data_IF_437722927976
#
_entry.id   IF_437722927976
#
_cell.length_a   1.000
_cell.length_b   1.000
_cell.length_c   1.000
_cell.angle_alpha   90.00
_cell.angle_beta   90.00
_cell.angle_gamma   90.00
#
_symmetry.space_group_name_H-M   'P 1'
#
loop_
_entity.id
_entity.type
_entity.pdbx_description
1 polymer ?
#
# COMPACT_ATOMS: atom_id res chain seq x y z
N UNK A 1 33.14 2.56 -4.60
CA UNK A 1 32.08 2.48 -4.45
C UNK A 1 32.05 1.28 -3.40
N UNK A 2 31.86 1.89 -2.12
CA UNK A 2 32.07 0.89 -1.34
C UNK A 2 30.61 0.45 -0.82
N UNK A 3 30.23 -0.82 -0.74
CA UNK A 3 28.99 -1.64 -0.73
C UNK A 3 28.47 -1.28 0.82
N UNK A 4 27.46 -1.10 0.93
CA UNK A 4 27.00 0.21 2.53
C UNK A 4 26.23 -2.01 2.82
N UNK A 5 27.45 -2.71 3.15
CA UNK A 5 26.37 -4.00 3.98
C UNK A 5 25.52 -3.97 4.86
N UNK A 6 25.55 -3.17 5.58
CA UNK A 6 24.43 -2.79 6.60
C UNK A 6 23.06 -2.62 5.86
N UNK A 7 22.85 -1.80 4.84
CA UNK A 7 21.83 -1.09 4.14
C UNK A 7 21.46 -2.74 3.22
N UNK A 8 22.38 -3.41 2.91
CA UNK A 8 22.06 -4.73 1.96
C UNK A 8 21.37 -4.77 2.77
N UNK A 9 22.00 -5.88 4.02
CA UNK A 9 21.06 -6.78 5.19
C UNK A 9 19.66 -6.14 5.54
N UNK A 10 19.66 -4.78 5.18
CA UNK A 10 18.14 -4.37 5.78
C UNK A 10 17.17 -4.66 4.64
N UNK A 11 17.57 -4.02 3.57
CA UNK A 11 17.11 -4.12 2.34
C UNK A 11 16.27 -5.82 1.77
N UNK A 12 17.50 -6.75 2.58
CA UNK A 12 17.17 -8.64 2.09
C UNK A 12 16.60 -8.88 2.97
N UNK A 13 16.39 -8.37 4.41
CA UNK A 13 15.46 -8.40 5.39
C UNK A 13 13.94 -8.38 5.14
N UNK A 14 13.74 -7.04 4.82
CA UNK A 14 12.58 -6.43 4.39
C UNK A 14 11.61 -7.28 3.85
N UNK A 15 12.73 -7.56 2.12
CA UNK A 15 12.20 -8.42 1.28
C UNK A 15 11.53 -9.68 1.87
N UNK A 16 12.22 -10.20 2.92
CA UNK A 16 11.93 -11.38 3.44
C UNK A 16 10.18 -11.57 3.88
N UNK A 17 10.53 -10.18 5.11
CA UNK A 17 9.15 -10.25 5.47
C UNK A 17 8.24 -10.01 4.99
N UNK A 18 8.00 -9.19 3.63
CA UNK A 18 7.22 -8.84 2.68
C UNK A 18 6.77 -10.10 2.14
N UNK A 19 7.46 -11.18 1.81
CA UNK A 19 7.67 -12.17 0.89
C UNK A 19 6.34 -13.13 1.81
N UNK A 20 7.11 -13.41 3.03
CA UNK A 20 6.34 -14.30 4.59
C UNK A 20 5.21 -13.89 4.52
N UNK A 21 4.58 -12.60 4.74
CA UNK A 21 3.56 -11.86 5.27
C UNK A 21 2.36 -12.27 3.44
N UNK A 22 2.94 -11.89 2.43
CA UNK A 22 2.34 -11.88 1.26
C UNK A 22 2.20 -13.90 1.05
N UNK A 23 2.81 -14.78 1.72
CA UNK A 23 2.73 -16.13 1.20
C UNK A 23 1.46 -16.50 2.12
N UNK A 24 1.15 -15.90 3.61
CA UNK A 24 0.58 -15.98 4.81
C UNK A 24 -0.66 -15.69 4.30
N UNK A 25 -0.96 -14.05 3.61
CA UNK A 25 -2.03 -13.76 3.56
C UNK A 25 -2.25 -14.08 2.07
N UNK A 26 -2.10 -14.90 1.33
CA UNK A 26 -2.56 -15.31 -0.21
C UNK A 26 -2.80 -17.01 0.38
N UNK A 27 -2.09 -17.39 1.10
CA UNK A 27 -2.70 -18.91 1.69
C UNK A 27 -3.74 -18.76 2.99
N UNK A 28 -4.13 -17.86 3.83
CA UNK A 28 -5.51 -17.25 4.33
C UNK A 28 -6.72 -16.99 3.36
N UNK A 29 -6.17 -16.07 2.55
CA UNK A 29 -7.51 -16.11 1.54
C UNK A 29 -8.31 -17.51 0.66
N UNK A 30 -6.66 -18.16 0.01
CA UNK A 30 -7.44 -19.40 -0.35
C UNK A 30 -8.24 -20.28 0.40
N UNK A 31 -8.09 -20.48 1.52
CA UNK A 31 -8.58 -21.65 2.64
C UNK A 31 -9.76 -20.93 2.82
N UNK A 32 -10.78 -19.34 2.87
CA UNK A 32 -11.73 -19.28 2.98
C UNK A 32 -12.19 -19.21 1.52
N UNK A 33 -11.59 -18.93 0.42
CA UNK A 33 -12.57 -19.28 -0.69
C UNK A 33 -13.00 -20.61 -0.91
N UNK A 34 -12.52 -21.78 -0.33
CA UNK A 34 -12.61 -23.06 -0.84
C UNK A 34 -14.07 -23.64 -0.58
N UNK A 35 -14.68 -22.87 0.83
CA UNK A 35 -15.80 -22.93 1.98
C UNK A 35 -17.10 -22.68 1.27
N UNK A 36 -16.91 -21.36 0.43
CA UNK A 36 -18.02 -20.43 -0.05
C UNK A 36 -18.36 -20.79 -1.67
N UNK A 37 -18.88 -22.17 -2.12
CA UNK A 37 -19.01 -22.08 -3.60
C UNK A 37 -20.53 -21.49 -3.85
N UNK A 38 -20.32 -19.82 -4.26
CA UNK A 38 -21.02 -19.01 -4.88
C UNK A 38 -20.37 -18.70 -5.55
N UNK A 39 -20.38 -18.34 -6.94
CA UNK A 39 -20.00 -17.25 -8.31
C UNK A 39 -21.27 -16.39 -8.63
N UNK A 40 -21.56 -15.23 -7.86
CA UNK A 40 -22.58 -14.29 -7.94
C UNK A 40 -21.89 -13.00 -8.72
N UNK A 41 -22.10 -12.88 -10.26
CA UNK A 41 -21.71 -11.90 -10.44
C UNK A 41 -21.98 -10.05 -10.18
N UNK A 42 -21.07 -9.52 -9.16
CA UNK A 42 -21.13 -8.42 -8.07
C UNK A 42 -20.05 -8.43 -7.65
N UNK A 43 -19.10 -8.85 -8.11
CA UNK A 43 -18.01 -8.83 -6.84
C UNK A 43 -17.03 -8.12 -6.56
N UNK A 44 -17.02 -6.97 -7.07
CA UNK A 44 -15.86 -5.87 -6.35
C UNK A 44 -15.99 -5.31 -4.97
N UNK A 45 -17.53 -4.92 -4.62
CA UNK A 45 -18.19 -4.58 -3.83
C UNK A 45 -17.87 -5.92 -2.21
N UNK A 46 -17.51 -7.00 -2.96
CA UNK A 46 -17.72 -8.11 -1.79
C UNK A 46 -16.56 -8.72 -1.70
N UNK A 47 -15.25 -8.89 -2.94
CA UNK A 47 -14.23 -9.67 -2.45
C UNK A 47 -13.19 -8.57 -1.55
N UNK A 48 -14.09 -7.26 -1.71
CA UNK A 48 -12.88 -6.25 -0.69
C UNK A 48 -14.06 -5.58 0.58
N UNK A 49 -14.90 -6.56 0.86
CA UNK A 49 -16.05 -6.54 2.02
C UNK A 49 -16.07 -7.62 2.66
N UNK A 50 -15.75 -9.04 2.08
CA UNK A 50 -15.97 -10.43 2.81
C UNK A 50 -17.01 -10.71 3.60
N UNK A 51 -18.21 -10.00 3.37
CA UNK A 51 -19.17 -9.84 4.77
C UNK A 51 -18.71 -9.49 6.11
N UNK A 52 -17.52 -8.85 6.09
CA UNK A 52 -17.35 -8.69 6.91
C UNK A 52 -16.10 -7.53 7.02
N UNK A 53 -16.40 -6.10 7.05
CA UNK A 53 -15.36 -4.97 6.67
C UNK A 53 -13.84 -4.59 7.09
N UNK A 54 -13.36 -5.34 5.92
CA UNK A 54 -11.99 -4.52 5.94
C UNK A 54 -11.93 -3.69 6.53
N UNK A 55 -12.04 -3.65 7.94
CA UNK A 55 -11.20 -2.34 8.72
C UNK A 55 -11.44 -1.03 8.28
N UNK A 56 -11.99 0.21 8.25
CA UNK A 56 -11.45 1.37 7.12
C UNK A 56 -10.60 1.66 7.42
N UNK A 57 -10.06 1.60 8.90
CA UNK A 57 -8.54 1.75 8.89
C UNK A 57 -7.23 0.54 8.13
N UNK A 58 -7.43 -0.38 7.47
CA UNK A 58 -6.61 -1.19 7.32
C UNK A 58 -6.92 -0.66 5.73
N UNK A 59 -7.93 -0.38 5.21
CA UNK A 59 -7.84 -0.07 3.94
C UNK A 59 -7.61 1.45 3.51
N UNK A 60 -7.67 2.55 4.31
CA UNK A 60 -7.14 3.66 4.28
C UNK A 60 -5.58 3.68 4.45
N UNK A 61 -5.41 2.40 5.72
CA UNK A 61 -3.61 2.35 4.76
C UNK A 61 -2.94 1.92 3.38
N UNK A 62 -3.91 1.21 3.24
CA UNK A 62 -3.91 0.18 1.90
C UNK A 62 -3.60 1.61 0.92
N UNK A 63 -4.79 2.18 0.69
CA UNK A 63 -4.73 3.18 -0.13
C UNK A 63 -4.08 4.67 -0.09
N UNK A 64 -3.68 4.82 1.17
CA UNK A 64 -2.24 5.40 2.06
C UNK A 64 -0.74 4.70 0.60
N UNK A 65 -0.62 3.47 0.99
CA UNK A 65 0.49 2.78 0.21
C UNK A 65 0.58 2.92 -0.83
N UNK A 66 -0.99 2.80 -1.91
CA UNK A 66 -0.16 3.14 -3.52
C UNK A 66 0.05 4.49 -4.36
N UNK A 67 0.29 5.54 -3.36
CA UNK A 67 1.17 6.51 -3.75
C UNK A 67 1.71 7.43 -3.38
N UNK A 68 2.12 6.64 -1.63
CA UNK A 68 3.49 6.97 -1.26
C UNK A 68 4.50 6.22 -1.85
N UNK A 69 4.97 6.10 -2.71
CA UNK A 69 6.36 5.49 -3.42
C UNK A 69 7.15 6.16 -3.39
N UNK A 70 8.45 5.90 -4.12
CA UNK A 70 9.88 6.00 -4.00
C UNK A 70 10.15 7.78 -4.73
N UNK A 71 9.27 7.56 -5.53
CA UNK A 71 9.26 9.17 -6.23
C UNK A 71 8.61 10.53 -5.51
N UNK A 72 7.68 10.17 -4.69
CA UNK A 72 6.76 10.97 -4.09
C UNK A 72 7.89 11.20 -2.94
N UNK A 73 8.26 10.59 -2.11
CA UNK A 73 9.29 10.71 -1.01
C UNK A 73 10.51 11.42 -1.56
N UNK A 74 11.43 11.13 -2.85
CA UNK A 74 12.29 11.71 -3.12
C UNK A 74 11.93 13.69 -4.02
N UNK A 75 10.51 13.65 -4.63
CA UNK A 75 10.13 14.75 -5.04
C UNK A 75 9.37 15.75 -4.12
N UNK A 76 9.01 15.26 -2.87
CA UNK A 76 9.00 15.95 -1.48
C UNK A 76 10.21 16.36 -1.44
N UNK A 77 11.59 15.67 -0.74
CA UNK A 77 12.14 15.97 -0.52
C UNK A 77 13.25 17.16 -1.01
N UNK A 78 13.21 17.07 -2.50
CA UNK A 78 13.47 17.95 -3.79
C UNK A 78 13.43 19.48 -3.54
N UNK A 79 11.42 19.20 -3.41
CA UNK A 79 10.64 20.60 -2.94
C UNK A 79 11.13 21.13 -1.75
N UNK A 80 10.85 20.48 -0.74
CA UNK A 80 10.68 21.16 0.81
C UNK A 80 12.52 21.39 0.87
N UNK A 81 13.79 20.80 -0.12
CA UNK A 81 14.90 21.51 -0.12
C UNK A 81 14.88 23.01 -0.48
N UNK A 82 14.39 22.92 -1.83
CA UNK A 82 13.99 23.96 -2.98
C UNK A 82 13.09 25.24 -2.65
N UNK A 83 12.15 25.08 -2.15
CA UNK A 83 11.59 26.12 -1.88
C UNK A 83 10.51 26.23 -1.00
N UNK A 84 11.18 25.09 0.05
CA UNK A 84 10.09 25.56 1.26
C UNK A 84 9.18 24.41 1.81
N UNK A 85 8.85 24.43 3.41
CA UNK A 85 7.72 22.84 3.59
C UNK A 85 6.40 23.83 2.81
N UNK A 86 6.09 24.96 2.51
CA UNK A 86 4.81 25.14 2.06
C UNK A 86 4.63 24.73 0.38
N UNK A 87 5.63 25.14 -0.64
CA UNK A 87 5.42 24.14 -1.40
C UNK A 87 4.86 22.91 -2.04
N UNK A 88 5.04 21.77 -0.48
CA UNK A 88 4.97 20.39 -0.28
C UNK A 88 3.65 20.40 -0.45
N UNK A 89 2.92 20.74 -1.88
CA UNK A 89 1.39 20.18 -2.23
C UNK A 89 0.90 18.81 -2.92
N UNK A 90 1.99 17.94 -2.75
CA UNK A 90 1.72 16.85 -3.11
C UNK A 90 1.15 15.92 -2.23
N UNK A 91 1.14 15.99 -1.35
CA UNK A 91 0.11 15.25 -0.14
C UNK A 91 -1.18 15.14 0.22
N UNK A 92 -1.54 16.80 -0.32
CA UNK A 92 -2.92 17.39 -0.22
C UNK A 92 -3.28 17.01 -2.15
N UNK A 93 -3.26 17.30 -3.22
CA UNK A 93 -3.47 16.79 -4.58
C UNK A 93 -3.68 15.76 -4.28
N UNK A 94 -2.93 14.84 -3.64
CA UNK A 94 -3.26 13.33 -4.26
C UNK A 94 -4.15 12.60 -3.20
N UNK A 95 -4.63 13.54 -1.85
CA UNK A 95 -5.23 13.39 -0.80
C UNK A 95 -7.12 13.49 -1.93
N UNK A 96 -6.92 14.75 -2.26
CA UNK A 96 -8.33 15.35 -2.67
C UNK A 96 -8.67 14.56 -4.17
N UNK A 97 -7.40 14.22 -5.12
CA UNK A 97 -7.56 13.40 -6.80
C UNK A 97 -8.72 12.08 -5.89
N UNK A 98 -8.06 11.77 -4.53
CA UNK A 98 -8.39 10.19 -3.87
C UNK A 98 -10.05 10.33 -3.55
N UNK A 99 -10.46 11.81 -2.76
CA UNK A 99 -11.94 11.93 -2.81
C UNK A 99 -12.61 12.12 -4.00
N UNK A 100 -12.17 12.81 -5.68
CA UNK A 100 -12.79 13.26 -6.34
C UNK A 100 -12.92 12.29 -7.58
N UNK A 101 -11.98 11.21 -7.50
CA UNK A 101 -11.30 10.94 -8.74
C UNK A 101 -10.63 9.16 -8.54
N UNK A 102 -11.53 8.73 -7.80
CA UNK A 102 -11.43 6.78 -7.81
C UNK A 102 -13.30 6.40 -7.57
#
# INVERSE_FOLDING_TARGET
MAINIPGLIAIVFFYVVILVVGIWAGRKSNQVRRGTGEITIGEESNVMLAGRNIGLFVGVFTMTATWVGGGYINGTAEIVYKDGLVWCQAPFGYAVSLMIGE
#
